data_IF_154138265412
#
_entry.id   IF_154138265412
#
_cell.length_a   1.000
_cell.length_b   1.000
_cell.length_c   1.000
_cell.angle_alpha   90.00
_cell.angle_beta   90.00
_cell.angle_gamma   90.00
#
_symmetry.space_group_name_H-M   'P 1'
#
loop_
_entity.id
_entity.type
_entity.pdbx_description
1 polymer ?
#
# COMPACT_ATOMS: atom_id res chain seq x y z
N UNK A 1 26.94 -40.91 -48.35
CA UNK A 1 26.59 -39.01 -48.36
C UNK A 1 25.60 -38.87 -46.86
N UNK A 2 24.86 -39.76 -46.44
CA UNK A 2 23.98 -39.70 -45.53
C UNK A 2 24.63 -39.15 -44.05
N UNK A 3 25.70 -39.94 -44.01
CA UNK A 3 26.09 -40.61 -42.63
C UNK A 3 27.36 -39.33 -42.63
N UNK A 4 27.67 -38.18 -43.44
CA UNK A 4 28.22 -37.06 -43.42
C UNK A 4 27.47 -35.87 -43.02
N UNK A 5 26.30 -36.22 -43.25
CA UNK A 5 25.10 -35.26 -43.26
C UNK A 5 24.80 -35.44 -41.93
N UNK A 6 24.89 -36.12 -41.97
CA UNK A 6 24.07 -36.04 -40.25
C UNK A 6 25.32 -35.82 -39.02
N UNK A 7 26.58 -35.91 -39.54
CA UNK A 7 27.35 -35.44 -38.52
C UNK A 7 27.91 -33.92 -38.97
N UNK A 8 27.46 -33.43 -39.80
CA UNK A 8 27.69 -31.77 -39.74
C UNK A 8 26.50 -30.74 -39.04
N UNK A 9 25.38 -32.11 -38.99
CA UNK A 9 24.32 -31.37 -38.49
C UNK A 9 24.29 -31.51 -37.09
N UNK A 10 25.18 -32.57 -36.42
CA UNK A 10 24.90 -32.77 -35.01
C UNK A 10 26.02 -31.92 -34.47
N UNK A 11 27.41 -31.67 -35.21
CA UNK A 11 28.53 -30.23 -35.01
C UNK A 11 28.02 -29.09 -35.08
N UNK A 12 26.78 -28.75 -35.73
CA UNK A 12 26.01 -27.68 -35.74
C UNK A 12 24.76 -27.44 -34.49
N UNK A 13 24.70 -28.63 -34.33
CA UNK A 13 23.18 -28.09 -33.46
C UNK A 13 23.86 -28.10 -32.46
N UNK A 14 25.00 -28.52 -31.60
CA UNK A 14 25.67 -28.21 -30.18
C UNK A 14 26.19 -26.39 -30.08
N UNK A 15 26.70 -25.84 -30.88
CA UNK A 15 26.85 -24.67 -31.01
C UNK A 15 25.67 -24.05 -30.80
N UNK A 16 24.62 -24.32 -31.83
CA UNK A 16 23.39 -23.77 -32.27
C UNK A 16 22.65 -24.06 -30.44
N UNK A 17 22.34 -24.73 -29.72
CA UNK A 17 22.04 -25.39 -28.41
C UNK A 17 22.17 -24.42 -27.24
N UNK A 18 23.91 -24.07 -27.30
CA UNK A 18 24.52 -22.99 -26.29
C UNK A 18 24.37 -21.71 -27.10
N UNK A 19 23.99 -21.36 -27.98
CA UNK A 19 23.21 -19.87 -28.26
C UNK A 19 22.04 -19.72 -27.97
N UNK A 20 21.26 -20.68 -28.28
CA UNK A 20 19.64 -20.72 -27.83
C UNK A 20 19.57 -20.92 -26.39
N UNK A 21 20.24 -21.83 -25.48
CA UNK A 21 20.13 -21.35 -23.92
C UNK A 21 20.50 -19.88 -23.36
N UNK A 22 21.68 -19.57 -23.61
CA UNK A 22 21.96 -18.11 -23.40
C UNK A 22 20.90 -17.32 -23.76
N UNK A 23 20.64 -17.40 -24.65
CA UNK A 23 19.27 -16.42 -25.32
C UNK A 23 18.13 -16.48 -24.25
N UNK A 24 17.68 -17.51 -24.53
CA UNK A 24 16.61 -18.18 -23.16
C UNK A 24 17.13 -17.09 -21.64
N UNK A 25 17.95 -17.53 -21.20
CA UNK A 25 18.35 -17.46 -20.30
C UNK A 25 18.57 -15.85 -20.06
N UNK A 26 19.09 -14.89 -20.63
CA UNK A 26 19.30 -13.48 -20.66
C UNK A 26 17.57 -13.18 -21.04
N UNK A 27 16.50 -13.53 -21.95
CA UNK A 27 15.07 -13.17 -22.12
C UNK A 27 14.44 -13.89 -20.51
N UNK A 28 14.65 -14.19 -20.22
CA UNK A 28 14.43 -14.99 -18.68
C UNK A 28 14.40 -14.16 -17.75
N UNK A 29 15.66 -13.59 -17.60
CA UNK A 29 15.97 -12.59 -16.43
C UNK A 29 15.72 -11.89 -16.81
N UNK A 30 15.34 -10.71 -17.85
CA UNK A 30 14.60 -9.23 -18.12
C UNK A 30 13.50 -9.73 -17.95
N UNK A 31 12.21 -11.01 -18.49
CA UNK A 31 11.19 -10.97 -17.72
C UNK A 31 10.61 -11.17 -15.73
N UNK A 32 11.47 -11.67 -15.45
CA UNK A 32 11.85 -12.04 -14.16
C UNK A 32 11.76 -10.39 -13.33
N UNK A 33 12.71 -9.93 -14.01
CA UNK A 33 13.34 -8.44 -13.49
C UNK A 33 11.73 -7.68 -13.70
N UNK A 34 11.29 -7.62 -14.87
CA UNK A 34 10.45 -7.19 -14.99
C UNK A 34 9.23 -7.49 -13.84
N UNK A 35 8.78 -8.43 -13.68
CA UNK A 35 7.54 -9.04 -13.01
C UNK A 35 7.58 -8.72 -11.61
N UNK A 36 9.39 -8.85 -10.98
CA UNK A 36 9.71 -8.17 -9.66
C UNK A 36 9.46 -6.87 -9.04
N UNK A 37 9.76 -6.28 -10.21
CA UNK A 37 8.98 -4.24 -10.50
C UNK A 37 7.92 -3.79 -10.36
N UNK A 38 7.31 -4.63 -11.18
CA UNK A 38 5.81 -4.73 -10.85
C UNK A 38 5.04 -5.55 -9.78
N UNK A 39 5.78 -6.21 -9.27
CA UNK A 39 5.00 -6.63 -7.92
C UNK A 39 5.01 -5.66 -6.87
N UNK A 40 7.03 -5.05 -6.84
CA UNK A 40 6.87 -4.22 -5.72
C UNK A 40 5.88 -2.90 -5.71
N UNK A 41 5.91 -2.59 -7.26
CA UNK A 41 4.93 -1.69 -7.34
C UNK A 41 3.29 -1.58 -7.18
N UNK A 42 3.12 -2.98 -7.11
CA UNK A 42 1.89 -3.37 -6.56
C UNK A 42 1.84 -3.34 -5.11
N UNK A 43 2.42 -3.44 -4.47
CA UNK A 43 2.79 -3.81 -2.70
C UNK A 43 2.77 -2.35 -2.57
N UNK A 44 3.63 -1.04 -3.18
CA UNK A 44 3.58 0.20 -2.89
C UNK A 44 2.59 0.54 -3.28
N UNK A 45 1.30 0.34 -4.28
CA UNK A 45 -0.03 0.69 -4.61
C UNK A 45 -0.87 0.59 -3.48
N UNK A 46 -0.83 -0.77 -2.97
CA UNK A 46 -1.58 -1.33 -1.79
C UNK A 46 -1.52 -0.71 -0.78
N UNK A 47 -0.33 -0.33 -0.28
CA UNK A 47 -0.05 0.19 1.09
C UNK A 47 -0.65 1.76 0.64
N UNK A 48 -0.29 2.89 -0.15
CA UNK A 48 -0.48 4.29 -0.25
C UNK A 48 -2.36 3.69 -0.28
N UNK A 49 -2.90 3.15 -0.71
CA UNK A 49 -4.31 3.18 -1.10
C UNK A 49 -4.78 2.52 0.58
N UNK A 50 -4.05 1.92 1.68
CA UNK A 50 -4.83 1.95 3.06
C UNK A 50 -4.68 2.96 3.60
N UNK A 51 -3.67 3.69 3.22
CA UNK A 51 -3.38 5.27 3.88
C UNK A 51 -4.36 5.88 3.37
N UNK A 52 -4.89 6.21 2.38
CA UNK A 52 -6.34 6.67 1.86
C UNK A 52 -7.21 6.38 2.12
N UNK A 53 -7.56 5.01 2.72
CA UNK A 53 -8.75 4.98 3.30
C UNK A 53 -9.10 5.52 4.64
N UNK A 54 -7.89 5.21 5.12
CA UNK A 54 -7.65 5.68 6.40
C UNK A 54 -7.76 7.12 6.83
N UNK A 55 -7.50 7.56 6.04
CA UNK A 55 -7.35 9.31 5.95
C UNK A 55 -9.18 9.69 5.86
N UNK A 56 -9.61 9.24 4.44
CA UNK A 56 -11.17 9.44 4.48
C UNK A 56 -11.90 8.55 5.87
N UNK A 57 -11.82 7.80 6.52
CA UNK A 57 -12.60 7.18 7.67
C UNK A 57 -12.61 8.25 8.75
N UNK A 58 -11.15 8.95 8.79
CA UNK A 58 -11.11 10.19 9.90
C UNK A 58 -12.00 10.98 9.35
N UNK A 59 -11.65 11.49 8.46
CA UNK A 59 -12.83 12.74 7.66
C UNK A 59 -14.43 12.61 7.94
N UNK A 60 -14.82 11.69 7.19
CA UNK A 60 -15.82 10.85 6.99
C UNK A 60 -16.73 10.72 8.83
N UNK A 61 -15.50 10.50 9.61
CA UNK A 61 -16.13 10.41 11.27
C UNK A 61 -16.28 11.86 11.57
N UNK A 62 -15.46 13.01 10.89
CA UNK A 62 -15.57 14.52 11.65
C UNK A 62 -16.48 14.86 11.20
N UNK A 63 -16.73 14.51 9.58
CA UNK A 63 -18.25 15.30 9.42
C UNK A 63 -19.52 14.61 9.99
N UNK A 64 -19.39 13.25 10.78
CA UNK A 64 -20.32 12.26 10.94
C UNK A 64 -20.60 13.28 12.43
N UNK A 65 -19.38 13.47 12.92
CA UNK A 65 -19.84 13.72 14.20
C UNK A 65 -20.61 15.27 14.67
N UNK A 66 -19.86 16.16 13.20
CA UNK A 66 -20.81 17.65 13.37
C UNK A 66 -21.77 17.68 13.01
N UNK A 67 -22.35 16.36 12.25
CA UNK A 67 -23.59 16.46 11.86
C UNK A 67 -24.48 16.05 13.31
N UNK A 68 -24.05 15.28 13.60
CA UNK A 68 -24.69 14.51 14.58
C UNK A 68 -24.86 15.89 16.16
N UNK A 69 -23.64 16.75 16.22
CA UNK A 69 -23.59 17.86 17.30
C UNK A 69 -24.60 18.85 16.43
N UNK A 70 -24.72 18.93 15.81
CA UNK A 70 -25.84 20.02 14.89
C UNK A 70 -27.29 19.73 14.99
N UNK A 71 -27.45 18.65 14.49
CA UNK A 71 -28.67 18.21 13.75
C UNK A 71 -29.44 17.61 15.13
N UNK A 72 -28.85 16.64 15.52
CA UNK A 72 -29.61 15.53 16.41
C UNK A 72 -29.28 16.36 18.15
N UNK A 73 -28.13 16.99 18.28
CA UNK A 73 -28.23 17.65 19.43
C UNK A 73 -27.95 19.38 19.83
N UNK A 74 -28.08 19.79 18.32
CA UNK A 74 -28.87 21.03 18.29
C UNK A 74 -27.56 21.90 19.06
N UNK A 75 -25.98 21.16 19.16
CA UNK A 75 -24.93 21.85 19.33
C UNK A 75 -24.61 22.96 18.98
N UNK A 76 -24.35 23.71 18.74
CA UNK A 76 -23.29 25.08 18.41
C UNK A 76 -21.68 25.64 18.96
N UNK A 77 -21.61 25.91 18.20
CA UNK A 77 -19.69 26.28 18.00
C UNK A 77 -19.71 27.40 19.03
N UNK A 78 -19.72 27.01 20.53
CA UNK A 78 -19.30 28.36 21.43
C UNK A 78 -18.06 29.34 20.78
N UNK A 79 -17.73 30.40 21.45
CA UNK A 79 -16.65 31.57 21.75
C UNK A 79 -16.02 31.07 22.75
N UNK A 80 -14.90 31.31 22.76
CA UNK A 80 -13.77 31.02 23.70
C UNK A 80 -14.12 32.01 25.08
N UNK A 81 -15.06 33.15 24.50
CA UNK A 81 -15.44 34.18 25.62
C UNK A 81 -16.72 33.53 26.79
N UNK A 82 -17.47 32.30 26.15
CA UNK A 82 -18.92 32.02 26.67
C UNK A 82 -18.35 30.99 27.24
N UNK A 83 -16.99 30.43 26.96
CA UNK A 83 -16.58 28.97 28.31
C UNK A 83 -16.45 29.39 29.67
N UNK A 84 -16.74 28.87 30.42
CA UNK A 84 -16.92 29.26 32.10
C UNK A 84 -16.17 27.67 32.40
N UNK A 85 -14.59 27.70 32.90
CA UNK A 85 -13.87 26.59 33.39
C UNK A 85 -14.35 26.65 34.98
N UNK A 86 -15.00 25.60 35.69
CA UNK A 86 -15.18 25.09 36.90
C UNK A 86 -13.45 24.03 37.40
N UNK A 87 -12.74 25.15 38.17
CA UNK A 87 -12.39 23.87 39.04
C UNK A 87 -12.79 23.47 40.16
N UNK A 88 -13.73 22.13 40.49
CA UNK A 88 -13.63 22.05 41.73
C UNK A 88 -12.45 21.23 42.88
N UNK A 89 -12.33 22.30 43.32
CA UNK A 89 -11.55 21.66 44.36
C UNK A 89 -12.02 20.94 45.65
N UNK A 90 -11.68 19.69 45.36
CA UNK A 90 -12.07 18.83 46.58
C UNK A 90 -12.15 18.92 47.78
N UNK A 91 -13.39 19.06 48.44
CA UNK A 91 -14.25 19.45 49.52
C UNK A 91 -12.90 18.28 50.92
N UNK A 92 -12.42 19.35 51.95
CA UNK A 92 -11.84 19.03 52.97
C UNK A 92 -12.78 18.70 54.28
N UNK A 93 -13.31 17.20 54.56
CA UNK A 93 -13.93 17.31 55.13
C UNK A 93 -13.78 17.60 57.02
N UNK A 94 -14.49 18.31 57.31
CA UNK A 94 -14.59 18.86 58.92
C UNK A 94 -15.07 18.29 59.74
N UNK A 95 -14.70 16.91 60.13
CA UNK A 95 -15.13 15.93 61.13
C UNK A 95 -14.82 16.72 62.08
N UNK A 96 -15.94 17.11 63.32
CA UNK A 96 -15.79 17.58 64.62
C UNK A 96 -15.13 16.35 65.19
#
# INVERSE_FOLDING_TARGET
MKKRLLLYLWSLSIPLLFFVQVWQANRYERIVREVNILVKRQQELIDENKRYVAAIAVLSATERIERIAREDLGLEKKRAADIIQLSIARGRNHDS
#
